data_IF_726556457021
#
_entry.id   IF_726556457021
#
_cell.length_a   1.000
_cell.length_b   1.000
_cell.length_c   1.000
_cell.angle_alpha   90.00
_cell.angle_beta   90.00
_cell.angle_gamma   90.00
#
_symmetry.space_group_name_H-M   'P 1'
#
loop_
_entity.id
_entity.type
_entity.pdbx_description
1 polymer ?
#
# COMPACT_ATOMS: atom_id res chain seq x y z
N UNK A 1 -16.68 15.45 -10.70
CA UNK A 1 -14.80 14.67 -10.81
C UNK A 1 -14.47 13.87 -9.59
N UNK A 2 -13.82 13.80 -9.50
CA UNK A 2 -13.42 12.62 -8.40
C UNK A 2 -12.12 12.44 -7.97
N UNK A 3 -11.30 14.13 -7.88
CA UNK A 3 -9.82 14.13 -7.19
C UNK A 3 -9.42 13.65 -6.42
N UNK A 4 -10.08 13.13 -5.31
CA UNK A 4 -9.59 12.63 -3.75
C UNK A 4 -8.70 11.76 -3.86
N UNK A 5 -7.27 11.81 -2.98
CA UNK A 5 -6.24 10.28 -2.50
C UNK A 5 -6.65 9.88 -1.80
N UNK A 6 -7.85 10.02 -1.35
CA UNK A 6 -8.06 8.62 -0.33
C UNK A 6 -8.39 7.14 -1.19
N UNK A 7 -7.99 6.15 -0.21
CA UNK A 7 -7.87 5.08 -0.55
C UNK A 7 -9.62 4.90 -1.13
N UNK A 8 -10.22 3.83 -2.33
CA UNK A 8 -11.06 3.70 -2.91
C UNK A 8 -11.17 2.75 -2.39
N UNK A 9 -12.81 2.58 -1.65
CA UNK A 9 -13.25 1.77 -0.73
C UNK A 9 -14.42 0.59 -1.14
N UNK A 10 -14.56 -0.13 -0.23
CA UNK A 10 -15.53 -1.70 -0.98
C UNK A 10 -17.24 -0.75 -1.36
N UNK A 11 -16.94 0.00 -2.33
CA UNK A 11 -18.71 0.57 -2.38
C UNK A 11 -18.35 0.60 -3.90
N UNK A 12 -19.86 0.59 -4.67
CA UNK A 12 -19.85 0.75 -6.50
C UNK A 12 -19.17 1.99 -7.02
N UNK A 13 -19.36 2.89 -6.41
CA UNK A 13 -18.79 3.99 -6.86
C UNK A 13 -17.44 4.48 -6.69
N UNK A 14 -16.63 4.13 -5.94
CA UNK A 14 -15.22 3.92 -6.09
C UNK A 14 -14.96 3.20 -6.69
N UNK A 15 -15.40 1.84 -6.52
CA UNK A 15 -15.37 0.40 -7.94
C UNK A 15 -15.02 1.35 -9.55
N UNK A 16 -16.23 1.86 -9.60
CA UNK A 16 -15.96 3.02 -11.19
C UNK A 16 -14.66 3.62 -11.36
N UNK A 17 -13.84 4.10 -9.78
CA UNK A 17 -12.39 4.77 -10.04
C UNK A 17 -11.48 3.64 -9.75
N UNK A 18 -11.47 2.42 -9.94
CA UNK A 18 -10.28 1.35 -9.46
C UNK A 18 -9.93 1.08 -11.30
N UNK A 19 -8.47 1.05 -11.40
CA UNK A 19 -8.03 0.92 -12.67
C UNK A 19 -6.96 -0.01 -12.58
N UNK A 20 -6.65 -0.73 -12.84
CA UNK A 20 -5.25 -1.70 -13.39
C UNK A 20 -5.83 -2.99 -12.40
N UNK A 21 -4.20 -3.46 -12.36
CA UNK A 21 -4.19 -4.97 -10.89
C UNK A 21 -4.92 -5.86 -11.69
N UNK A 22 -5.57 -5.88 -12.66
CA UNK A 22 -6.18 -7.50 -12.98
C UNK A 22 -5.36 -8.88 -12.69
N UNK A 23 -3.79 -8.50 -13.22
CA UNK A 23 -3.31 -9.62 -12.93
C UNK A 23 -2.80 -10.16 -11.93
N UNK A 24 -2.77 -8.87 -10.87
CA UNK A 24 -2.94 -9.17 -9.17
C UNK A 24 -3.95 -9.59 -8.41
N UNK A 25 -4.95 -9.04 -8.96
CA UNK A 25 -6.50 -9.76 -8.16
C UNK A 25 -6.51 -11.09 -8.62
N UNK A 26 -6.38 -11.49 -10.07
CA UNK A 26 -5.94 -12.90 -11.04
C UNK A 26 -5.48 -13.79 -9.53
N UNK A 27 -4.03 -13.20 -9.46
CA UNK A 27 -3.03 -14.35 -8.63
C UNK A 27 -3.51 -14.21 -6.94
N UNK A 28 -4.16 -13.39 -6.59
CA UNK A 28 -4.68 -13.17 -5.03
C UNK A 28 -6.17 -14.34 -5.58
N UNK A 29 -6.94 -14.18 -6.49
CA UNK A 29 -8.29 -15.15 -6.53
C UNK A 29 -7.41 -16.22 -6.82
N UNK A 30 -6.51 -16.99 -7.64
CA UNK A 30 -5.84 -18.05 -7.75
C UNK A 30 -5.23 -18.58 -6.72
N UNK A 31 -4.72 -18.07 -5.75
CA UNK A 31 -4.04 -18.68 -4.39
C UNK A 31 -5.50 -18.82 -3.71
N UNK A 32 -6.20 -18.09 -3.47
CA UNK A 32 -7.51 -17.99 -2.71
C UNK A 32 -8.45 -19.48 -3.11
N UNK A 33 -8.56 -19.64 -4.16
CA UNK A 33 -8.97 -20.97 -5.05
C UNK A 33 -7.61 -22.14 -4.90
N UNK A 34 -6.60 -21.40 -4.43
CA UNK A 34 -5.84 -23.00 -3.93
C UNK A 34 -5.87 -22.75 -2.08
N UNK A 35 -6.37 -22.70 -1.75
CA UNK A 35 -6.68 -22.10 0.03
C UNK A 35 -5.19 -21.44 0.47
N UNK A 36 -4.65 -20.62 -0.15
CA UNK A 36 -2.93 -20.24 -0.23
C UNK A 36 -3.32 -18.81 0.80
N UNK A 37 -2.61 -18.23 1.82
CA UNK A 37 -2.75 -17.33 2.71
C UNK A 37 -1.69 -16.15 1.34
N UNK A 38 -1.85 -14.98 1.53
CA UNK A 38 -1.29 -14.31 0.69
C UNK A 38 -0.94 -13.12 1.31
N UNK A 39 0.61 -13.05 1.32
CA UNK A 39 0.70 -11.37 1.35
C UNK A 39 1.17 -10.56 0.38
N UNK A 40 0.59 -9.48 0.53
CA UNK A 40 0.60 -7.96 -0.42
C UNK A 40 1.52 -7.25 -0.32
N UNK A 41 2.59 -6.90 -1.31
CA UNK A 41 3.77 -5.54 -0.61
C UNK A 41 4.16 -4.92 -1.98
N UNK A 42 4.35 -3.84 -1.62
CA UNK A 42 4.46 -2.56 -2.72
C UNK A 42 4.68 -1.00 -1.72
N UNK A 43 5.03 -0.40 -2.67
CA UNK A 43 5.46 1.24 -2.26
C UNK A 43 3.91 1.49 -1.46
N UNK A 44 4.48 2.72 -1.00
CA UNK A 44 3.40 3.87 -0.47
C UNK A 44 2.44 4.18 -1.61
N UNK A 45 1.28 4.43 -1.37
CA UNK A 45 0.73 4.85 -2.40
C UNK A 45 0.22 4.01 -3.99
N UNK A 46 0.87 2.62 -3.77
CA UNK A 46 0.70 2.00 -5.04
C UNK A 46 -0.55 1.59 -5.07
N UNK A 47 -1.35 1.34 -4.30
CA UNK A 47 -3.21 0.73 -4.65
C UNK A 47 -3.56 -0.13 -3.42
N UNK A 48 -2.48 -0.38 -2.55
CA UNK A 48 -2.80 -1.99 -1.63
C UNK A 48 -4.01 -1.76 -0.99
N UNK A 49 -4.47 -0.92 -0.31
CA UNK A 49 -5.58 -0.67 0.33
C UNK A 49 -7.37 -1.19 -0.15
N UNK A 50 -6.77 -0.26 -1.91
CA UNK A 50 -7.68 0.08 -2.73
C UNK A 50 -7.68 -0.85 -3.41
N UNK A 51 -6.89 -2.15 -3.75
CA UNK A 51 -7.01 -3.36 -4.52
C UNK A 51 -7.63 -4.54 -3.48
N UNK A 52 -7.66 -4.47 -2.10
CA UNK A 52 -7.71 -4.71 -0.96
C UNK A 52 -9.72 -4.85 -1.13
N UNK A 53 -9.82 -3.57 -0.80
CA UNK A 53 -10.97 -3.27 -0.30
C UNK A 53 -11.62 -3.53 -1.92
N UNK A 54 -11.33 -3.09 -3.17
CA UNK A 54 -11.96 -4.06 -4.18
C UNK A 54 -12.35 -5.65 -4.48
N UNK A 55 -11.05 -6.08 -3.68
CA UNK A 55 -11.35 -7.70 -3.94
C UNK A 55 -12.39 -7.95 -3.00
N UNK A 56 -12.52 -7.25 -1.75
CA UNK A 56 -14.12 -7.33 -0.77
C UNK A 56 -14.72 -7.41 -1.82
N UNK A 57 -15.17 -6.31 -2.13
CA UNK A 57 -16.39 -6.08 -2.84
C UNK A 57 -16.57 -6.99 -4.17
N UNK A 58 -15.19 -7.17 -4.83
CA UNK A 58 -15.52 -8.29 -5.41
C UNK A 58 -16.30 -9.54 -5.33
N UNK A 59 -15.74 -9.72 -4.02
CA UNK A 59 -16.06 -10.99 -3.38
C UNK A 59 -17.49 -11.41 -3.10
N UNK A 60 -18.42 -9.97 -2.77
CA UNK A 60 -20.19 -9.96 -3.15
C UNK A 60 -20.75 -10.19 -4.45
N UNK A 61 -20.12 -10.23 -5.30
CA UNK A 61 -20.51 -10.44 -6.67
C UNK A 61 -21.16 -11.89 -6.26
N UNK A 62 -22.23 -11.97 -7.14
CA UNK A 62 -22.63 -13.50 -7.24
C UNK A 62 -21.66 -14.49 -8.13
N UNK A 63 -21.29 -15.47 -7.61
CA UNK A 63 -20.64 -16.40 -8.28
C UNK A 63 -20.93 -16.63 -10.31
N UNK A 64 -20.06 -16.01 -10.66
CA UNK A 64 -20.26 -15.70 -11.93
C UNK A 64 -19.22 -15.96 -12.73
N UNK A 65 -18.95 -17.58 -12.38
CA UNK A 65 -17.64 -17.98 -13.53
C UNK A 65 -16.41 -18.06 -12.78
N UNK A 66 -15.52 -17.97 -13.99
CA UNK A 66 -14.12 -18.75 -13.75
C UNK A 66 -13.01 -18.39 -12.67
N UNK A 67 -13.02 -17.36 -12.91
CA UNK A 67 -12.65 -17.26 -10.92
C UNK A 67 -12.65 -17.24 -9.68
N UNK A 68 -13.46 -17.88 -9.55
CA UNK A 68 -13.66 -18.36 -8.10
C UNK A 68 -13.86 -19.80 -8.06
N UNK A 69 -14.16 -20.68 -7.14
CA UNK A 69 -14.73 -22.03 -7.15
C UNK A 69 -14.90 -21.85 -5.31
N UNK A 70 -15.56 -21.23 -5.06
CA UNK A 70 -16.40 -21.07 -3.87
C UNK A 70 -17.11 -19.81 -3.43
N UNK A 71 -17.40 -19.45 -2.39
CA UNK A 71 -17.82 -18.93 -1.67
C UNK A 71 -16.41 -18.27 -0.86
N UNK A 72 -16.25 -16.60 -0.84
CA UNK A 72 -15.28 -16.05 0.07
C UNK A 72 -15.35 -14.70 0.95
N UNK A 73 -16.47 -15.12 1.79
CA UNK A 73 -16.67 -14.20 3.22
C UNK A 73 -15.42 -13.17 3.41
N UNK A 74 -15.45 -12.02 2.98
CA UNK A 74 -14.36 -11.08 3.30
C UNK A 74 -14.21 -10.22 4.67
N UNK A 75 -13.92 -10.27 5.99
CA UNK A 75 -13.68 -9.26 6.43
C UNK A 75 -12.23 -8.37 6.72
N UNK A 76 -12.77 -7.12 6.43
CA UNK A 76 -11.73 -5.92 6.51
C UNK A 76 -10.97 -5.73 7.61
N UNK A 77 -9.70 -5.64 8.00
CA UNK A 77 -9.50 -5.39 9.32
C UNK A 77 -8.12 -3.99 8.83
N UNK A 78 -8.18 -3.00 9.76
CA UNK A 78 -7.00 -1.98 9.36
C UNK A 78 -5.75 -2.00 10.69
N UNK A 79 -5.08 -2.08 10.27
CA UNK A 79 -4.13 -2.31 11.71
C UNK A 79 -2.91 -1.36 11.74
N UNK A 80 -2.78 -0.27 10.80
CA UNK A 80 -1.50 0.93 10.85
C UNK A 80 -1.45 1.36 12.15
N UNK A 81 -0.40 1.06 12.21
CA UNK A 81 0.78 1.69 13.54
C UNK A 81 0.48 0.52 14.53
N UNK A 82 0.25 -0.91 14.50
CA UNK A 82 -0.29 -1.13 15.76
C UNK A 82 1.08 -2.83 15.45
N UNK A 83 2.76 -2.40 16.57
CA UNK A 83 3.82 -3.00 16.28
C UNK A 83 3.42 -4.66 17.79
N UNK A 84 2.51 -4.33 18.32
CA UNK A 84 2.21 -5.49 18.97
C UNK A 84 1.46 -6.55 18.90
N UNK A 85 1.96 -7.61 18.65
CA UNK A 85 1.05 -9.04 17.68
C UNK A 85 0.01 -9.06 18.50
N UNK A 86 -0.12 -9.09 20.11
CA UNK A 86 -1.17 -9.14 20.60
C UNK A 86 -2.03 -8.28 20.65
N UNK A 87 -1.60 -7.17 20.32
CA UNK A 87 -2.91 -6.08 19.86
C UNK A 87 -3.13 -6.41 18.43
N UNK A 88 -2.46 -6.23 17.31
CA UNK A 88 -3.26 -6.64 16.03
C UNK A 88 -4.21 -7.70 16.56
N UNK A 89 -3.90 -9.03 16.88
CA UNK A 89 -4.47 -9.82 17.35
C UNK A 89 -5.98 -9.62 17.60
N UNK A 90 -5.83 -9.02 19.13
CA UNK A 90 -7.44 -8.05 19.76
C UNK A 90 -7.99 -7.31 18.58
N UNK A 91 -7.37 -6.58 17.73
CA UNK A 91 -8.25 -5.81 17.07
C UNK A 91 -8.80 -6.55 15.58
N UNK A 92 -8.31 -7.86 15.46
CA UNK A 92 -8.37 -8.67 14.38
C UNK A 92 -10.14 -9.60 15.05
N UNK A 93 -9.63 -10.00 16.06
CA UNK A 93 -10.90 -10.35 16.89
C UNK A 93 -11.96 -9.67 16.88
N UNK A 94 -12.28 -8.06 17.40
CA UNK A 94 -13.00 -7.69 17.45
C UNK A 94 -13.88 -6.78 16.06
N UNK A 95 -13.21 -7.20 15.07
CA UNK A 95 -13.19 -6.70 14.26
C UNK A 95 -14.14 -7.72 13.02
N UNK A 96 -13.80 -8.86 13.51
CA UNK A 96 -14.35 -10.22 12.75
C UNK A 96 -15.51 -10.83 14.04
N UNK A 97 -15.58 -10.60 14.98
CA UNK A 97 -16.32 -11.32 15.38
C UNK A 97 -17.32 -9.83 16.13
N UNK A 98 -17.21 -9.15 16.13
CA UNK A 98 -18.01 -7.72 16.36
C UNK A 98 -17.94 -7.80 18.48
N UNK A 99 -17.24 -8.33 18.65
CA UNK A 99 -17.06 -8.39 20.44
C UNK A 99 -15.55 -7.38 20.86
N UNK A 100 -15.58 -6.45 21.68
CA UNK A 100 -14.12 -6.47 22.05
C UNK A 100 -13.66 -7.64 23.01
N UNK A 101 -12.22 -7.59 22.81
CA UNK A 101 -11.31 -8.88 23.15
C UNK A 101 -11.06 -7.93 24.89
N UNK A 102 -11.23 -9.13 25.78
CA UNK A 102 -10.64 -9.24 27.05
C UNK A 102 -9.67 -8.20 27.81
N UNK A 103 -9.11 -7.39 28.28
CA UNK A 103 -7.89 -6.64 28.48
C UNK A 103 -6.80 -7.95 29.09
N UNK A 104 -6.97 -9.11 29.29
CA UNK A 104 -6.19 -10.00 30.05
C UNK A 104 -6.01 -11.31 29.00
N UNK A 105 -7.43 -11.40 27.84
CA UNK A 105 -7.07 -12.23 26.79
C UNK A 105 -5.69 -12.23 26.01
N UNK A 106 -4.74 -13.56 26.39
CA UNK A 106 -3.90 -14.15 25.60
C UNK A 106 -3.86 -14.63 24.45
N UNK A 107 -2.92 -14.25 23.41
CA UNK A 107 -3.12 -14.82 22.11
C UNK A 107 -3.83 -16.09 22.05
N UNK A 108 -3.70 -16.85 22.87
CA UNK A 108 -4.47 -18.58 22.36
C UNK A 108 -6.13 -18.45 22.96
N UNK A 109 -6.42 -17.80 23.59
CA UNK A 109 -7.86 -17.72 23.85
C UNK A 109 -8.42 -16.62 22.39
N UNK A 110 -8.23 -15.77 22.17
CA UNK A 110 -7.99 -14.58 21.42
C UNK A 110 -8.35 -15.56 19.75
N UNK A 111 -7.49 -16.32 19.48
CA UNK A 111 -7.40 -17.13 18.13
C UNK A 111 -8.49 -18.14 18.76
N UNK A 112 -8.49 -18.79 19.78
CA UNK A 112 -9.94 -19.86 19.68
C UNK A 112 -11.07 -18.95 19.50
N UNK A 113 -10.90 -17.79 20.36
CA UNK A 113 -12.52 -16.86 19.99
C UNK A 113 -12.19 -17.32 18.37
N UNK A 114 -11.46 -16.75 17.62
CA UNK A 114 -11.31 -16.97 16.00
C UNK A 114 -12.04 -18.44 15.70
N UNK A 115 -11.69 -19.48 15.98
CA UNK A 115 -11.91 -20.43 15.37
C UNK A 115 -13.59 -21.20 16.02
N UNK A 116 -13.81 -20.80 17.05
CA UNK A 116 -15.23 -21.11 17.01
C UNK A 116 -15.95 -19.85 16.55
N UNK A 117 -15.97 -18.43 16.40
CA UNK A 117 -17.01 -17.70 15.46
C UNK A 117 -17.16 -18.15 14.05
N UNK A 118 -15.81 -18.81 13.19
CA UNK A 118 -15.87 -19.43 12.11
C UNK A 118 -16.53 -20.27 12.11
N UNK A 119 -16.64 -21.34 13.19
CA UNK A 119 -17.28 -22.47 13.03
C UNK A 119 -19.11 -22.38 13.08
N UNK A 120 -19.33 -21.38 13.98
CA UNK A 120 -20.53 -20.77 13.85
C UNK A 120 -20.95 -19.96 12.65
N UNK A 121 -20.30 -18.95 11.92
CA UNK A 121 -20.70 -18.29 10.61
C UNK A 121 -20.84 -19.51 9.69
N UNK A 122 -20.12 -20.87 9.39
CA UNK A 122 -20.11 -21.63 8.86
C UNK A 122 -21.45 -22.45 8.74
N UNK A 123 -21.29 -22.89 9.86
CA UNK A 123 -22.58 -23.56 10.11
C UNK A 123 -23.52 -22.64 10.27
N UNK A 124 -24.06 -21.98 10.41
CA UNK A 124 -25.07 -20.73 10.24
C UNK A 124 -25.15 -20.54 8.83
N UNK A 125 -24.20 -20.70 7.96
CA UNK A 125 -24.39 -20.20 6.68
C UNK A 125 -24.39 -21.21 6.07
N UNK A 126 -24.39 -22.67 5.95
CA UNK A 126 -24.78 -23.72 5.16
C UNK A 126 -26.45 -24.26 5.71
N UNK A 127 -26.54 -23.98 7.05
CA UNK A 127 -28.17 -24.02 7.43
C UNK A 127 -29.11 -22.71 6.96
N UNK A 128 -28.93 -21.62 6.49
CA UNK A 128 -29.30 -20.80 5.90
C UNK A 128 -29.73 -21.12 4.22
N UNK A 129 -28.43 -21.68 3.67
CA UNK A 129 -28.31 -21.93 1.88
C UNK A 129 -29.59 -23.40 2.25
N UNK A 130 -29.52 -24.02 3.22
CA UNK A 130 -30.63 -25.63 2.88
C UNK A 130 -31.78 -25.13 3.44
N UNK A 131 -31.74 -24.04 4.33
CA UNK A 131 -33.53 -23.34 4.31
C UNK A 131 -33.76 -22.47 2.67
N UNK A 132 -32.57 -21.81 2.12
CA UNK A 132 -33.47 -21.35 0.72
C UNK A 132 -33.29 -22.22 -0.44
N UNK A 133 -32.72 -23.60 -0.34
CA UNK A 133 -32.87 -24.43 -1.64
C UNK A 133 -34.38 -25.08 -1.71
N UNK A 134 -35.35 -24.76 -2.80
CA UNK A 134 -36.46 -25.49 -2.44
C UNK A 134 -36.60 -26.80 -2.59
N UNK A 135 -35.36 -27.75 -2.37
CA UNK A 135 -35.11 -28.99 -1.95
C UNK A 135 -34.65 -29.11 -0.90
N UNK A 136 -34.57 -28.27 -0.24
CA UNK A 136 -33.90 -28.74 0.75
C UNK A 136 -32.24 -29.26 1.41
N UNK A 137 -31.48 -29.39 -0.19
CA UNK A 137 -30.52 -29.98 -0.79
C UNK A 137 -29.25 -28.60 -0.03
N UNK A 138 -28.33 -28.95 0.61
CA UNK A 138 -27.22 -28.15 0.56
C UNK A 138 -26.60 -27.51 -0.68
N UNK A 139 -26.20 -26.39 -1.52
CA UNK A 139 -25.83 -26.48 -2.04
C UNK A 139 -24.73 -26.57 -2.55
N UNK A 140 -24.67 -28.42 -3.29
CA UNK A 140 -23.34 -28.98 -3.19
C UNK A 140 -22.53 -28.79 -4.14
N UNK A 141 -21.57 -28.17 -3.74
CA UNK A 141 -20.47 -27.78 -4.95
C UNK A 141 -19.81 -26.38 -3.60
N UNK A 142 -20.56 -25.57 -2.90
CA UNK A 142 -19.89 -24.08 -2.63
C UNK A 142 -18.95 -24.41 -1.34
N UNK A 143 -17.76 -24.58 -2.11
CA UNK A 143 -16.77 -24.62 -0.75
C UNK A 143 -16.62 -23.17 0.23
N UNK A 144 -17.24 -22.86 1.21
CA UNK A 144 -17.15 -21.83 2.03
C UNK A 144 -15.62 -21.30 2.91
N UNK A 145 -14.83 -20.57 2.71
CA UNK A 145 -13.58 -20.21 2.60
C UNK A 145 -13.65 -18.68 3.21
N UNK A 146 -14.03 -18.64 4.78
CA UNK A 146 -13.84 -17.27 5.82
C UNK A 146 -12.61 -16.73 5.35
N UNK A 147 -12.61 -15.31 4.45
CA UNK A 147 -10.90 -14.92 4.74
C UNK A 147 -10.84 -13.33 5.52
N UNK A 148 -9.57 -13.22 6.28
CA UNK A 148 -9.47 -12.15 6.95
C UNK A 148 -8.52 -11.50 6.08
N UNK A 149 -8.55 -9.95 5.87
CA UNK A 149 -8.44 -9.06 4.61
C UNK A 149 -7.40 -8.34 6.06
N UNK A 150 -5.65 -8.24 6.26
CA UNK A 150 -5.70 -7.53 7.41
C UNK A 150 -4.42 -6.28 6.49
N UNK A 151 -4.89 -5.18 6.54
CA UNK A 151 -4.30 -3.82 5.63
C UNK A 151 -2.98 -3.21 7.08
N UNK A 152 -2.19 -3.11 6.15
CA UNK A 152 -0.97 -2.24 6.98
C UNK A 152 -0.08 -2.73 8.15
N UNK A 153 -0.14 -4.00 7.89
CA UNK A 153 0.83 -5.10 9.04
C UNK A 153 2.28 -4.31 9.14
N UNK A 154 2.64 -4.10 10.23
CA UNK A 154 4.13 -3.74 10.89
C UNK A 154 4.89 -5.12 10.62
N UNK A 155 5.91 -4.93 10.27
CA UNK A 155 6.81 -6.48 10.59
C UNK A 155 7.11 -7.05 11.89
N UNK A 156 7.25 -5.82 12.94
CA UNK A 156 7.15 -6.96 14.17
C UNK A 156 5.94 -7.55 14.50
N UNK A 157 4.72 -6.68 14.47
CA UNK A 157 3.35 -7.24 14.74
C UNK A 157 3.25 -8.90 13.97
N UNK A 158 3.71 -8.60 12.89
CA UNK A 158 3.23 -9.61 11.94
C UNK A 158 4.07 -10.82 12.40
N UNK A 159 5.65 -10.64 13.06
CA UNK A 159 6.41 -11.59 12.84
C UNK A 159 5.66 -12.31 14.29
N UNK A 160 5.42 -11.34 15.40
CA UNK A 160 4.86 -12.05 16.55
C UNK A 160 3.14 -12.90 15.85
N UNK A 161 2.59 -12.47 14.95
CA UNK A 161 1.47 -13.22 14.81
C UNK A 161 1.26 -14.32 14.19
N UNK A 162 1.75 -14.35 12.83
CA UNK A 162 2.78 -15.01 11.81
C UNK A 162 3.78 -16.08 11.77
N UNK A 163 4.84 -15.88 12.74
CA UNK A 163 6.01 -16.18 13.07
C UNK A 163 5.88 -17.64 14.27
N UNK A 164 5.28 -16.62 15.43
CA UNK A 164 5.42 -17.13 16.90
C UNK A 164 4.41 -18.08 16.96
N UNK A 165 3.20 -17.84 16.91
CA UNK A 165 1.77 -18.25 16.47
C UNK A 165 0.99 -19.23 15.36
N UNK A 166 2.32 -19.32 14.00
CA UNK A 166 1.85 -19.84 12.67
C UNK A 166 0.77 -20.72 13.04
N UNK A 167 0.97 -21.77 13.80
CA UNK A 167 0.68 -23.57 13.63
C UNK A 167 -1.00 -23.01 14.18
N UNK A 168 -1.16 -22.15 15.23
CA UNK A 168 -2.73 -21.78 15.77
C UNK A 168 -3.33 -20.61 15.27
N UNK A 169 -2.51 -19.35 14.27
CA UNK A 169 -3.41 -18.56 12.96
C UNK A 169 -3.77 -19.85 11.85
N UNK A 170 -2.89 -20.83 11.50
CA UNK A 170 -3.57 -21.77 10.28
C UNK A 170 -4.31 -22.48 11.16
N UNK A 171 -4.73 -22.90 12.52
CA UNK A 171 -5.62 -23.46 12.96
C UNK A 171 -6.77 -23.32 12.90
N UNK A 172 -7.03 -21.85 12.72
CA UNK A 172 -8.64 -21.21 12.62
C UNK A 172 -9.36 -21.43 11.59
N UNK A 173 -9.00 -21.83 10.50
CA UNK A 173 -9.09 -21.80 9.57
C UNK A 173 -9.26 -20.83 8.55
N UNK A 174 -9.70 -19.45 8.89
CA UNK A 174 -9.51 -18.80 7.87
C UNK A 174 -8.13 -18.69 6.51
N UNK A 175 -8.39 -18.46 5.76
CA UNK A 175 -7.62 -17.49 4.80
C UNK A 175 -7.06 -16.53 5.39
N UNK A 176 -5.97 -15.98 4.92
CA UNK A 176 -5.65 -14.65 5.00
C UNK A 176 -5.10 -14.01 3.96
N UNK A 177 -5.13 -12.81 3.73
CA UNK A 177 -5.13 -11.43 2.83
C UNK A 177 -4.34 -10.63 3.57
N UNK A 178 -2.82 -10.55 4.01
CA UNK A 178 -1.84 -9.54 4.86
C UNK A 178 -1.01 -8.47 3.82
N UNK A 179 -1.39 -7.74 4.32
CA UNK A 179 -0.77 -6.17 3.90
C UNK A 179 0.49 -5.70 4.03
N UNK A 180 1.37 -5.54 3.86
CA UNK A 180 2.92 -4.57 4.91
C UNK A 180 3.75 -3.68 3.17
N UNK A 181 4.11 -2.92 4.30
CA UNK A 181 4.45 -1.69 3.46
C UNK A 181 5.91 -2.21 2.70
N UNK A 182 6.48 -1.83 1.83
CA UNK A 182 7.96 -2.21 1.50
C UNK A 182 8.86 -2.34 1.96
N UNK A 183 8.85 -1.70 2.89
CA UNK A 183 10.48 -1.38 4.02
C UNK A 183 9.81 -2.93 5.24
N UNK A 184 8.67 -3.17 5.98
CA UNK A 184 8.43 -4.26 6.56
C UNK A 184 8.37 -5.62 5.49
N UNK A 185 8.27 -5.42 4.28
CA UNK A 185 8.36 -6.73 3.63
C UNK A 185 9.62 -7.70 4.09
N UNK A 186 10.74 -7.44 4.07
CA UNK A 186 12.17 -8.06 4.07
C UNK A 186 11.66 -8.63 5.71
N UNK A 187 11.26 -8.15 6.76
CA UNK A 187 11.21 -8.38 8.34
C UNK A 187 10.21 -9.34 8.54
N UNK A 188 9.27 -9.57 7.78
CA UNK A 188 7.99 -9.72 7.38
C UNK A 188 8.06 -11.59 6.85
N UNK A 189 8.97 -11.31 6.16
CA UNK A 189 9.15 -12.63 5.17
C UNK A 189 10.74 -13.66 6.31
N UNK A 190 11.23 -13.15 7.43
CA UNK A 190 12.05 -14.12 7.63
C UNK A 190 11.33 -15.08 8.41
N UNK A 191 12.13 -15.97 8.46
CA UNK A 191 11.78 -17.13 9.40
C UNK A 191 11.25 -17.16 10.70
N UNK A 192 10.52 -17.55 11.43
CA UNK A 192 9.43 -18.27 10.55
C UNK A 192 7.97 -17.97 10.21
N UNK A 193 7.69 -16.71 9.88
CA UNK A 193 6.57 -16.43 9.21
C UNK A 193 6.96 -16.59 8.01
N UNK A 194 7.46 -16.17 6.86
CA UNK A 194 8.08 -16.80 5.61
C UNK A 194 7.17 -17.85 5.45
N UNK A 195 6.77 -19.62 6.17
CA UNK A 195 6.25 -20.31 5.99
C UNK A 195 4.66 -20.08 5.65
N UNK A 196 3.94 -18.64 6.34
CA UNK A 196 2.85 -18.82 6.42
C UNK A 196 2.13 -18.02 5.19
N UNK A 197 2.89 -17.43 4.15
CA UNK A 197 2.20 -16.69 3.26
C UNK A 197 3.24 -17.48 1.87
N UNK A 198 2.63 -18.07 1.68
CA UNK A 198 2.20 -19.38 0.51
C UNK A 198 2.30 -18.56 -1.28
N UNK A 199 1.60 -17.22 -0.93
CA UNK A 199 1.45 -16.51 -2.32
C UNK A 199 2.29 -15.04 -1.82
N UNK A 200 3.10 -14.76 -2.40
CA UNK A 200 3.62 -12.89 -2.39
C UNK A 200 2.91 -12.57 -3.77
N UNK A 201 2.20 -11.05 -3.44
CA UNK A 201 1.36 -10.71 -4.69
C UNK A 201 2.34 -8.98 -4.40
N UNK A 202 3.16 -8.38 -5.57
CA UNK A 202 3.86 -7.41 -5.22
C UNK A 202 3.09 -6.22 -6.28
N UNK A 203 2.46 -4.91 -5.65
CA UNK A 203 2.17 -3.98 -5.96
C UNK A 203 3.05 -2.89 -6.79
N UNK A 204 3.45 -2.99 -8.35
CA UNK A 204 4.65 -1.86 -8.54
C UNK A 204 3.76 -0.59 -9.32
N UNK A 205 4.44 0.06 -9.79
CA UNK A 205 3.98 1.10 -10.68
C UNK A 205 2.64 0.50 -11.39
N UNK A 206 1.85 1.61 -11.87
CA UNK A 206 0.77 1.23 -13.00
C UNK A 206 1.38 1.45 -14.32
N UNK A 207 0.80 0.66 -14.85
CA UNK A 207 1.24 0.64 -16.61
C UNK A 207 0.65 1.72 -17.31
N UNK A 208 1.53 2.22 -17.97
CA UNK A 208 1.10 3.41 -18.78
C UNK A 208 -0.50 3.65 -19.43
N UNK A 209 -1.05 2.59 -19.68
CA UNK A 209 -2.38 2.48 -19.99
C UNK A 209 -3.09 2.46 -19.11
N UNK A 210 -2.87 1.94 -17.93
CA UNK A 210 -3.65 1.58 -16.65
C UNK A 210 -3.49 3.86 -16.08
N UNK A 211 -2.63 4.47 -16.27
CA UNK A 211 -2.21 5.36 -15.45
C UNK A 211 -3.31 6.71 -16.19
N UNK A 212 -3.04 6.51 -18.09
CA UNK A 212 -4.08 7.04 -18.60
C UNK A 212 -5.67 7.03 -18.21
N UNK A 213 -6.14 6.02 -17.76
CA UNK A 213 -6.95 5.07 -17.91
C UNK A 213 -7.92 5.52 -16.46
N UNK A 214 -6.70 5.71 -15.04
CA UNK A 214 -6.72 6.46 -13.82
C UNK A 214 -7.50 7.80 -14.05
N UNK A 215 -6.55 8.47 -15.22
CA UNK A 215 -6.48 9.85 -15.04
C UNK A 215 -7.85 10.71 -15.63
N UNK A 216 -8.54 9.45 -17.31
CA UNK A 216 -9.32 9.52 -17.30
C UNK A 216 -10.94 9.30 -16.84
N UNK A 217 -10.66 8.65 -15.89
CA UNK A 217 -11.92 8.01 -14.48
C UNK A 217 -12.43 8.90 -13.79
N UNK A 218 -10.98 9.68 -13.44
CA UNK A 218 -11.17 11.37 -12.27
C UNK A 218 -11.33 12.19 -12.82
N UNK A 219 -10.95 12.60 -13.89
CA UNK A 219 -11.52 13.67 -14.64
C UNK A 219 -13.01 13.88 -15.08
N UNK A 220 -13.57 12.49 -15.95
CA UNK A 220 -14.63 12.19 -16.38
C UNK A 220 -14.65 13.25 -17.93
N UNK A 221 -13.88 13.38 -18.62
CA UNK A 221 -13.09 13.62 -19.79
C UNK A 221 -12.08 12.67 -20.24
N UNK A 222 -11.98 12.53 -22.04
CA UNK A 222 -10.79 11.79 -22.03
C UNK A 222 -10.02 13.23 -22.50
N UNK A 223 -8.91 13.36 -21.54
CA UNK A 223 -7.55 13.75 -21.67
C UNK A 223 -6.26 13.14 -22.21
N UNK A 224 -6.10 11.80 -22.49
CA UNK A 224 -5.28 11.09 -23.34
C UNK A 224 -3.93 12.09 -23.10
N UNK A 225 -3.90 13.13 -23.49
CA UNK A 225 -2.32 13.97 -23.66
C UNK A 225 -2.40 14.24 -22.48
N UNK A 226 -3.15 14.86 -21.25
CA UNK A 226 -2.78 14.63 -19.42
C UNK A 226 -2.44 13.64 -18.71
N UNK A 227 -3.18 12.69 -19.60
CA UNK A 227 -2.30 11.35 -18.82
C UNK A 227 -0.98 11.26 -19.18
N UNK A 228 -1.06 10.88 -20.37
CA UNK A 228 0.62 10.43 -20.78
C UNK A 228 1.81 11.75 -20.44
N UNK A 229 1.33 12.71 -20.04
CA UNK A 229 2.43 13.72 -19.43
C UNK A 229 2.19 13.35 -18.09
N UNK A 230 1.18 13.23 -17.27
CA UNK A 230 1.44 12.84 -16.04
C UNK A 230 2.40 11.57 -15.44
N UNK A 231 2.01 10.53 -16.41
CA UNK A 231 3.22 9.41 -16.49
C UNK A 231 4.27 9.31 -16.27
N UNK A 232 4.51 10.42 -17.50
CA UNK A 232 6.00 10.70 -17.43
C UNK A 232 6.75 11.23 -16.28
N UNK A 233 6.27 12.38 -15.51
CA UNK A 233 6.58 12.62 -14.46
C UNK A 233 6.36 12.49 -13.33
N UNK A 234 5.42 11.61 -13.12
CA UNK A 234 5.23 10.61 -11.83
C UNK A 234 5.39 9.59 -11.69
N UNK A 235 5.64 9.21 -12.96
CA UNK A 235 5.24 7.56 -12.64
C UNK A 235 4.01 6.68 -12.55
N UNK A 236 4.23 5.43 -12.45
CA UNK A 236 2.80 4.72 -12.20
C UNK A 236 2.11 4.65 -10.76
N UNK A 237 2.02 5.58 -10.30
CA UNK A 237 2.11 5.43 -8.40
C UNK A 237 1.11 6.29 -8.46
N UNK A 238 -0.37 5.65 -8.13
CA UNK A 238 -1.70 5.53 -8.18
C UNK A 238 -1.89 7.21 -7.33
N UNK A 239 -1.46 7.28 -6.10
CA UNK A 239 -1.22 8.74 -4.99
C UNK A 239 -0.65 9.67 -5.30
N UNK A 240 0.59 9.79 -6.56
CA UNK A 240 1.16 10.56 -6.74
C UNK A 240 0.59 11.28 -8.38
N UNK A 241 -0.36 10.08 -8.88
CA UNK A 241 -0.72 10.41 -10.07
C UNK A 241 -2.41 11.28 -9.83
N UNK A 242 -2.74 11.12 -8.81
CA UNK A 242 -3.80 11.95 -8.39
C UNK A 242 -3.91 12.87 -7.76
N UNK A 243 -2.51 13.09 -6.66
CA UNK A 243 -1.89 14.48 -6.46
C UNK A 243 -1.17 15.27 -7.73
N UNK A 244 -1.04 14.87 -8.48
CA UNK A 244 -0.45 15.54 -9.58
C UNK A 244 -1.71 16.08 -10.04
N UNK A 245 -2.96 15.41 -10.39
CA UNK A 245 -3.75 15.45 -11.22
C UNK A 245 -4.51 17.03 -10.34
N UNK A 246 -4.58 16.31 -9.12
CA UNK A 246 -5.09 17.87 -8.35
C UNK A 246 -4.45 19.51 -9.01
N UNK A 247 -3.15 19.43 -8.61
CA UNK A 247 -2.28 20.31 -9.27
C UNK A 247 -2.50 21.01 -10.65
N UNK A 248 -2.63 20.21 -11.60
CA UNK A 248 -2.91 20.23 -12.99
C UNK A 248 -4.14 21.05 -12.71
N UNK A 249 -5.10 20.71 -12.31
CA UNK A 249 -6.48 21.07 -12.12
C UNK A 249 -6.84 22.51 -11.52
N UNK A 250 -5.89 22.82 -10.33
CA UNK A 250 -6.10 24.27 -9.47
C UNK A 250 -5.39 25.00 -10.14
N UNK A 251 -4.20 25.01 -11.36
CA UNK A 251 -3.54 25.63 -12.19
C UNK A 251 -2.93 25.20 -13.08
N UNK A 252 -3.23 24.72 -14.47
CA UNK A 252 -3.26 24.47 -15.88
C UNK A 252 -1.99 24.84 -16.20
N UNK A 253 -1.75 26.51 -16.06
CA UNK A 253 -0.60 26.97 -17.01
C UNK A 253 0.93 26.66 -16.18
N UNK A 254 0.49 26.32 -15.03
CA UNK A 254 2.10 26.20 -13.95
C UNK A 254 2.41 24.87 -14.00
N UNK A 255 1.10 24.15 -14.87
CA UNK A 255 1.14 22.63 -14.97
C UNK A 255 2.82 21.82 -15.99
N UNK A 256 2.43 22.42 -17.20
CA UNK A 256 3.35 22.38 -18.06
C UNK A 256 4.99 23.24 -17.62
N UNK A 257 4.64 24.16 -17.13
CA UNK A 257 6.01 24.83 -16.05
C UNK A 257 6.45 24.15 -15.25
N UNK A 258 5.55 23.49 -14.92
CA UNK A 258 5.80 21.95 -13.41
C UNK A 258 6.22 20.41 -13.99
N UNK A 259 6.11 20.21 -15.33
CA UNK A 259 6.54 19.08 -15.80
C UNK A 259 7.44 19.14 -16.48
N UNK A 260 7.92 20.51 -16.97
CA UNK A 260 9.37 21.01 -17.44
C UNK A 260 10.20 20.95 -16.36
N UNK A 261 9.86 21.65 -15.41
CA UNK A 261 10.60 21.79 -13.71
C UNK A 261 11.13 20.51 -13.47
N UNK A 262 10.49 19.96 -13.17
CA UNK A 262 10.66 18.16 -12.64
C UNK A 262 11.38 17.24 -14.12
N UNK A 263 11.33 17.68 -15.03
CA UNK A 263 12.09 16.77 -16.64
C UNK A 263 13.72 17.44 -15.97
N UNK A 264 13.81 18.98 -15.80
CA UNK A 264 14.98 19.47 -15.24
C UNK A 264 15.45 19.16 -14.21
N UNK A 265 14.57 19.34 -13.06
CA UNK A 265 15.11 18.86 -11.64
C UNK A 265 15.76 17.46 -12.03
N UNK A 266 15.07 16.33 -12.38
CA UNK A 266 15.92 14.84 -12.36
C UNK A 266 16.50 14.78 -13.31
N UNK A 267 16.98 15.44 -14.68
CA UNK A 267 17.86 15.27 -15.41
C UNK A 267 19.32 16.29 -14.64
N UNK A 268 19.05 16.93 -13.68
CA UNK A 268 20.19 17.61 -12.73
C UNK A 268 20.50 16.43 -11.91
N UNK A 269 19.58 16.20 -10.95
CA UNK A 269 19.90 15.05 -10.03
C UNK A 269 20.16 13.92 -11.10
N UNK A 270 20.23 13.88 -12.17
CA UNK A 270 20.72 12.02 -13.01
C UNK A 270 22.13 12.95 -13.31
N UNK A 271 22.59 14.26 -13.58
CA UNK A 271 24.00 14.82 -13.99
C UNK A 271 24.86 14.96 -13.01
N UNK A 272 24.48 14.70 -11.66
CA UNK A 272 25.30 15.01 -10.31
C UNK A 272 26.11 13.10 -10.33
N UNK A 273 25.01 12.01 -11.07
CA UNK A 273 25.27 10.52 -11.26
C UNK A 273 24.90 9.70 -10.11
N UNK A 274 25.27 8.87 -10.11
CA UNK A 274 24.14 7.28 -9.79
C UNK A 274 23.29 7.67 -8.18
N UNK A 275 24.45 8.25 -7.44
CA UNK A 275 24.62 8.00 -6.06
C UNK A 275 23.74 8.91 -5.85
N UNK A 276 23.24 9.83 -6.39
CA UNK A 276 22.18 11.99 -6.16
C UNK A 276 20.90 11.26 -6.72
N UNK A 277 21.05 10.21 -7.89
CA UNK A 277 19.92 9.29 -8.10
C UNK A 277 18.86 8.87 -7.02
N UNK A 278 20.28 8.21 -6.95
CA UNK A 278 19.71 6.41 -5.54
C UNK A 278 19.13 7.57 -4.62
N UNK A 279 19.83 8.47 -3.96
CA UNK A 279 19.36 9.74 -2.50
C UNK A 279 18.14 9.97 -2.85
N UNK A 280 17.80 10.60 -4.46
CA UNK A 280 16.54 11.46 -4.51
C UNK A 280 15.71 10.28 -4.39
N UNK A 281 15.71 8.69 -5.00
CA UNK A 281 14.93 8.50 -4.99
C UNK A 281 14.38 7.71 -3.50
N UNK A 282 14.92 7.82 -2.76
CA UNK A 282 14.91 7.59 -1.67
C UNK A 282 14.10 8.74 -0.36
N UNK A 283 14.21 9.44 -0.98
CA UNK A 283 13.71 10.89 -0.66
C UNK A 283 12.18 11.30 -1.25
N UNK A 284 12.24 10.64 -2.61
CA UNK A 284 10.63 10.42 -3.54
C UNK A 284 9.95 9.73 -2.02
N UNK A 285 10.47 8.70 -2.04
CA UNK A 285 9.74 7.21 -1.65
C UNK A 285 9.31 7.47 0.34
N UNK A 286 10.31 8.41 0.97
CA UNK A 286 10.23 8.29 2.18
C UNK A 286 9.93 9.88 2.43
N UNK A 287 9.84 10.89 1.93
CA UNK A 287 10.04 12.01 2.61
C UNK A 287 11.00 12.76 2.92
N UNK A 288 10.30 13.55 3.63
CA UNK A 288 11.57 14.57 4.76
C UNK A 288 12.34 13.19 5.69
N UNK A 289 14.26 13.54 5.39
CA UNK A 289 14.69 12.39 6.11
C UNK A 289 15.56 13.01 6.59
N UNK A 290 16.36 12.00 7.52
CA UNK A 290 17.74 12.91 8.19
C UNK A 290 19.16 12.05 7.33
N UNK A 291 20.28 12.24 7.22
CA UNK A 291 21.72 11.56 6.83
C UNK A 291 21.60 10.94 7.79
N UNK A 292 21.19 11.00 9.55
CA UNK A 292 21.78 9.72 10.34
C UNK A 292 20.25 8.82 10.53
N UNK A 293 19.42 8.47 9.47
CA UNK A 293 18.33 7.87 9.37
C UNK A 293 19.08 6.40 9.16
N UNK A 294 19.00 5.06 10.24
CA UNK A 294 19.16 4.05 10.22
C UNK A 294 18.76 3.44 8.72
N UNK A 295 17.39 3.37 8.88
CA UNK A 295 16.95 3.27 7.48
C UNK A 295 16.96 3.56 6.05
N UNK A 296 17.33 4.45 5.55
CA UNK A 296 17.82 5.35 4.61
C UNK A 296 19.16 4.68 4.38
N UNK A 297 19.83 4.58 5.43
CA UNK A 297 21.27 4.11 5.10
C UNK A 297 21.63 2.56 4.75
N UNK A 298 20.82 1.43 5.18
CA UNK A 298 20.09 0.83 5.21
C UNK A 298 19.77 -0.12 3.61
N UNK A 299 19.21 0.80 3.24
CA UNK A 299 18.18 0.80 1.92
C UNK A 299 19.38 1.15 1.04
N UNK A 300 20.38 2.35 0.95
CA UNK A 300 21.42 2.21 -0.23
C UNK A 300 22.36 1.99 0.28
N UNK A 301 22.32 0.96 1.56
CA UNK A 301 23.77 0.49 1.30
C UNK A 301 24.97 1.61 1.83
N UNK A 302 24.67 2.63 2.57
CA UNK A 302 25.91 3.63 2.51
C UNK A 302 26.53 3.82 4.15
N UNK A 303 27.22 4.26 4.43
CA UNK A 303 27.75 4.58 5.49
C UNK A 303 27.22 6.40 6.34
N UNK A 304 26.76 6.82 6.88
CA UNK A 304 26.72 8.19 7.55
C UNK A 304 26.98 9.15 6.81
N UNK A 305 28.95 9.07 6.74
CA UNK A 305 29.64 10.36 6.49
C UNK A 305 29.56 10.43 4.44
N UNK A 306 29.21 8.97 3.34
CA UNK A 306 28.70 9.10 2.37
C UNK A 306 27.02 9.64 1.91
N UNK A 307 26.51 9.60 3.32
CA UNK A 307 24.82 10.15 2.99
C UNK A 307 25.30 11.67 3.53
N UNK A 308 26.20 12.21 4.16
CA UNK A 308 26.19 13.75 4.02
C UNK A 308 26.89 14.20 3.27
N UNK A 309 27.88 13.43 2.25
CA UNK A 309 28.44 14.17 1.15
C UNK A 309 27.37 14.15 0.39
N UNK A 310 26.49 13.24 -0.46
CA UNK A 310 25.52 13.06 -1.49
C UNK A 310 24.16 14.10 -1.01
N UNK A 311 24.04 14.68 0.28
CA UNK A 311 23.17 15.22 0.98
C UNK A 311 23.69 16.49 0.67
N UNK A 312 25.07 17.06 0.62
CA UNK A 312 25.49 17.96 0.44
C UNK A 312 25.87 18.73 -0.45
N UNK A 313 25.79 17.61 -1.87
CA UNK A 313 26.01 17.75 -3.29
C UNK A 313 24.56 18.23 -3.44
N UNK A 314 23.21 17.33 -3.44
CA UNK A 314 22.23 17.73 -4.18
C UNK A 314 22.14 19.19 -3.52
N UNK A 315 22.23 19.85 -1.90
CA UNK A 315 21.99 20.71 -0.83
C UNK A 315 22.84 22.23 -1.71
N UNK A 316 23.86 22.19 -2.25
CA UNK A 316 24.74 22.92 -3.35
C UNK A 316 24.11 23.50 -4.89
N UNK A 317 23.25 22.38 -4.95
CA UNK A 317 22.52 22.66 -6.44
C UNK A 317 21.24 22.95 -6.15
N UNK A 318 20.79 23.05 -4.68
CA UNK A 318 19.08 23.69 -4.73
C UNK A 318 18.09 22.34 -4.85
N UNK A 319 18.51 21.14 -5.04
CA UNK A 319 17.82 19.95 -5.49
C UNK A 319 16.88 19.33 -4.06
N UNK A 320 18.01 19.69 -3.01
CA UNK A 320 16.94 19.32 -1.74
C UNK A 320 17.04 20.82 -0.78
N UNK A 321 16.05 20.73 0.05
CA UNK A 321 16.35 22.01 1.43
C UNK A 321 16.40 21.05 2.37
N UNK A 322 17.06 22.15 3.68
CA UNK A 322 17.36 21.61 4.89
C UNK A 322 16.30 22.18 5.68
N UNK A 323 15.85 21.48 6.54
CA UNK A 323 15.41 21.73 7.74
C UNK A 323 15.93 21.49 9.46
N UNK A 324 15.52 22.32 10.42
CA UNK A 324 16.05 21.75 11.48
C UNK A 324 14.42 21.48 12.42
N UNK A 325 14.42 19.91 12.63
CA UNK A 325 13.70 19.47 13.15
C UNK A 325 13.75 19.06 14.96
N UNK A 326 12.70 19.49 15.50
CA UNK A 326 13.69 19.61 17.45
C UNK A 326 12.40 18.39 17.76
N UNK A 327 13.13 17.10 18.37
CA UNK A 327 12.20 15.90 18.10
C UNK A 327 12.90 15.76 19.91
N UNK A 328 12.53 16.37 21.15
CA UNK A 328 12.56 16.05 22.16
C UNK A 328 13.57 16.71 22.96
N UNK A 329 14.38 16.47 24.48
CA UNK A 329 15.77 17.17 24.69
C UNK A 329 16.77 16.43 24.00
N UNK A 330 17.79 17.26 23.16
CA UNK A 330 18.82 17.05 22.30
C UNK A 330 18.78 18.35 21.49
N UNK A 331 20.04 18.09 20.58
CA UNK A 331 20.35 18.99 19.50
C UNK A 331 19.53 18.71 18.30
N UNK A 332 18.63 20.03 17.43
CA UNK A 332 18.14 19.52 16.60
C UNK A 332 18.47 19.11 15.47
N UNK A 333 17.97 17.98 14.69
CA UNK A 333 18.21 17.25 14.13
C UNK A 333 18.05 17.77 12.33
N UNK A 334 18.85 18.43 11.67
CA UNK A 334 18.68 18.26 10.13
C UNK A 334 18.07 17.44 9.51
N UNK A 335 17.10 17.49 8.39
CA UNK A 335 16.29 16.91 8.26
C UNK A 335 16.31 17.14 6.29
N UNK A 336 16.22 16.59 5.53
CA UNK A 336 16.20 16.65 3.90
C UNK A 336 15.10 16.42 3.45
N UNK A 337 14.20 17.39 2.62
CA UNK A 337 13.53 17.18 1.81
C UNK A 337 13.79 17.65 0.11
N UNK A 338 13.39 16.95 -1.12
CA UNK A 338 13.23 17.29 -2.65
C UNK A 338 12.86 18.53 -2.50
N UNK A 339 13.57 19.53 -3.04
CA UNK A 339 13.08 20.98 -3.46
C UNK A 339 11.91 20.41 -4.57
N UNK A 340 10.69 21.19 -4.20
CA UNK A 340 9.14 21.52 -4.98
C UNK A 340 10.16 21.90 -6.60
N UNK A 341 9.71 21.16 -7.71
CA UNK A 341 10.20 21.31 -8.74
C UNK A 341 10.37 22.76 -9.21
N UNK A 342 9.17 23.53 -9.28
CA UNK A 342 8.36 24.50 -9.48
C UNK A 342 9.28 26.07 -8.71
N UNK A 343 9.38 25.51 -7.45
CA UNK A 343 10.72 26.26 -6.41
C UNK A 343 12.27 26.13 -7.00
N UNK A 344 12.61 24.92 -7.34
CA UNK A 344 13.86 24.66 -7.58
C UNK A 344 14.30 25.42 -8.74
N UNK A 345 13.18 25.72 -10.00
CA UNK A 345 13.95 26.38 -11.34
C UNK A 345 13.57 27.79 -11.43
N UNK A 346 12.62 28.08 -10.07
CA UNK A 346 12.68 29.64 -10.22
C UNK A 346 14.33 30.16 -9.36
N UNK A 347 14.98 28.97 -8.43
CA UNK A 347 16.06 29.64 -7.72
C UNK A 347 17.39 29.74 -8.50
N UNK A 348 16.88 28.71 -10.06
CA UNK A 348 18.00 28.84 -10.92
C UNK A 348 18.13 29.92 -12.07
N UNK A 349 16.51 30.60 -11.98
CA UNK A 349 15.80 31.19 -12.97
C UNK A 349 16.71 32.68 -12.35
N UNK A 350 16.74 32.92 -10.99
CA UNK A 350 17.13 33.61 -10.10
C UNK A 350 18.37 34.16 -10.53
N UNK A 351 19.13 32.81 -9.86
CA UNK A 351 20.93 32.86 -10.02
C UNK A 351 21.40 33.22 -11.66
N UNK A 352 20.92 32.65 -12.73
CA UNK A 352 21.09 32.88 -14.01
C UNK A 352 20.91 34.36 -14.62
N UNK A 353 19.96 35.00 -13.85
CA UNK A 353 19.94 36.49 -14.01
C UNK A 353 20.36 37.30 -13.30
N UNK A 354 21.57 36.98 -12.18
CA UNK A 354 22.21 37.76 -11.07
C UNK A 354 23.91 36.88 -11.88
N UNK A 355 24.39 36.23 -12.26
CA UNK A 355 25.37 36.12 -13.01
C UNK A 355 25.61 36.81 -14.33
N UNK A 356 24.44 37.42 -15.10
CA UNK A 356 24.51 38.16 -16.33
C UNK A 356 24.82 40.23 -15.93
#
# INVERSE_FOLDING_TARGET
MKTSARPLLDNPVDAELFVGRGSELSAIWAALNAELNVLLTGDRGSGKTSLLRHLQLDSRSPFTGARREGDFPMTYVRVEGIADGRTLLARIVETVTGTPAAENDGPDALLRTLTDHRQQFVDDTHKRWAEESDDGAEPTGTRLFPVIIVDDVTAAAGHALFGQYRDEVWSTGYLWVVSVRENDRAGLLTPPADAFFEKIVELGPLSPAATIELVTRRLGVDPSSVGEMLADVVGGNPRDLVGALRNFMQDPESYDANAQAIGARDAAIYALGRSASMLAAELKARGTVSASDEDLLAALGWSRPRAVQVFKQLDENGLVRSSEVSSGPGRPRRVYELTPAAEWMRLRETESETAT
#
